data_IF_180643686800
#
_entry.id   IF_180643686800
#
_cell.length_a   1.000
_cell.length_b   1.000
_cell.length_c   1.000
_cell.angle_alpha   90.00
_cell.angle_beta   90.00
_cell.angle_gamma   90.00
#
_symmetry.space_group_name_H-M   'P 1'
#
loop_
_entity.id
_entity.type
_entity.pdbx_description
1 polymer ?
#
# COMPACT_ATOMS: atom_id res chain seq x y z
N UNK A 1 -5.33 34.36 -10.62
CA UNK A 1 -6.89 34.58 -10.19
C UNK A 1 -7.49 32.93 -9.55
N UNK A 2 -7.26 32.78 -8.34
CA UNK A 2 -7.57 31.53 -7.98
C UNK A 2 -9.06 31.59 -7.64
N UNK A 3 -10.08 31.07 -8.35
CA UNK A 3 -11.53 31.24 -6.85
C UNK A 3 -11.92 30.15 -6.50
N UNK A 4 -11.87 30.31 -5.32
CA UNK A 4 -12.18 28.95 -4.20
C UNK A 4 -13.76 29.70 -4.22
N UNK A 5 -14.15 27.80 -4.87
CA UNK A 5 -15.53 28.00 -4.49
C UNK A 5 -15.86 27.43 -2.89
N UNK A 6 -16.65 28.55 -2.77
CA UNK A 6 -16.98 28.57 -1.43
C UNK A 6 -18.08 28.24 -1.34
N UNK A 7 -18.76 27.33 -0.77
CA UNK A 7 -19.96 26.27 -0.31
C UNK A 7 -20.84 27.33 0.04
N UNK A 8 -22.18 27.74 -0.57
CA UNK A 8 -23.35 28.12 0.30
C UNK A 8 -23.22 27.96 1.94
N UNK A 9 -23.28 28.62 2.68
CA UNK A 9 -23.48 28.78 4.16
C UNK A 9 -24.77 27.42 4.60
N UNK A 10 -25.33 27.31 3.84
CA UNK A 10 -26.51 26.59 3.99
C UNK A 10 -26.50 25.24 3.74
N UNK A 11 -25.07 24.42 2.87
CA UNK A 11 -25.01 22.93 2.63
C UNK A 11 -24.14 22.81 4.00
N UNK A 12 -23.56 23.72 4.67
CA UNK A 12 -22.23 23.09 5.51
C UNK A 12 -23.56 22.56 7.39
N UNK A 13 -25.24 22.81 6.74
CA UNK A 13 -25.73 22.41 8.02
C UNK A 13 -26.23 20.91 7.55
N UNK A 14 -26.30 20.94 6.87
CA UNK A 14 -26.72 19.20 6.17
C UNK A 14 -26.44 17.93 6.83
N UNK A 15 -27.05 16.86 7.84
CA UNK A 15 -26.72 16.30 8.26
C UNK A 15 -25.88 15.11 7.08
N UNK A 16 -25.09 14.55 7.44
CA UNK A 16 -24.15 13.79 6.36
C UNK A 16 -25.05 12.52 6.03
N UNK A 17 -26.05 12.55 6.47
CA UNK A 17 -27.02 11.54 5.93
C UNK A 17 -28.24 11.98 4.97
N UNK A 18 -28.24 13.48 4.67
CA UNK A 18 -28.64 14.40 3.85
C UNK A 18 -28.03 14.19 2.52
N UNK A 19 -26.72 14.36 2.76
CA UNK A 19 -25.68 14.68 1.69
C UNK A 19 -25.83 13.36 0.87
N UNK A 20 -25.51 12.29 1.81
CA UNK A 20 -25.67 11.12 0.88
C UNK A 20 -26.68 10.52 0.11
N UNK A 21 -28.11 11.11 0.63
CA UNK A 21 -28.93 10.84 -0.44
C UNK A 21 -29.03 11.98 -1.51
N UNK A 22 -28.95 13.05 -1.71
CA UNK A 22 -28.83 14.22 -2.34
C UNK A 22 -27.47 14.17 -3.68
N UNK A 23 -26.59 12.96 -2.85
CA UNK A 23 -24.92 13.08 -3.89
C UNK A 23 -24.67 10.91 -3.67
N UNK A 24 -25.74 10.47 -3.42
CA UNK A 24 -25.45 8.75 -3.62
C UNK A 24 -24.11 8.55 -4.45
N UNK A 25 -23.20 8.12 -3.79
CA UNK A 25 -21.84 7.01 -4.29
C UNK A 25 -22.24 5.57 -5.06
N UNK A 26 -21.46 5.24 -5.95
CA UNK A 26 -21.37 4.12 -6.26
C UNK A 26 -20.40 3.26 -6.43
N UNK A 27 -20.56 2.08 -6.29
CA UNK A 27 -19.65 0.82 -6.11
C UNK A 27 -18.41 0.99 -7.01
N UNK A 28 -17.61 1.32 -6.93
CA UNK A 28 -16.19 1.26 -7.72
C UNK A 28 -15.99 -0.11 -8.38
N UNK A 29 -16.65 -1.50 -8.74
CA UNK A 29 -16.78 -2.45 -9.22
C UNK A 29 -17.94 -2.67 -10.05
N UNK A 30 -19.11 -2.81 -9.12
CA UNK A 30 -20.39 -2.93 -9.77
C UNK A 30 -21.10 -1.86 -10.53
N UNK A 31 -21.12 -0.75 -9.97
CA UNK A 31 -21.61 0.53 -10.59
C UNK A 31 -23.08 0.77 -9.73
N UNK A 32 -23.09 -0.60 -8.64
CA UNK A 32 -24.67 -0.35 -8.12
C UNK A 32 -24.37 1.00 -6.92
N UNK A 33 -25.53 1.65 -6.44
CA UNK A 33 -25.53 2.55 -5.05
C UNK A 33 -25.20 2.00 -3.98
N UNK A 34 -24.67 2.24 -3.49
CA UNK A 34 -24.05 2.25 -2.32
C UNK A 34 -22.90 2.94 -0.92
N UNK A 35 -23.45 3.04 0.47
CA UNK A 35 -22.99 4.02 1.34
C UNK A 35 -21.08 4.07 1.24
N UNK A 36 -20.41 3.39 0.28
CA UNK A 36 -19.00 3.02 0.53
C UNK A 36 -18.07 2.76 -1.15
N UNK A 37 -16.71 2.99 -1.50
CA UNK A 37 -15.94 2.71 -2.07
C UNK A 37 -16.41 1.41 -2.69
N UNK A 38 -16.90 0.56 -1.94
CA UNK A 38 -17.33 -1.09 -2.61
C UNK A 38 -18.27 -1.32 -1.71
N UNK A 39 -19.40 -2.06 -2.50
CA UNK A 39 -20.45 -2.05 -1.90
C UNK A 39 -20.01 -3.46 -1.07
N UNK A 40 -20.74 -3.69 -0.20
CA UNK A 40 -20.52 -4.86 0.75
C UNK A 40 -20.43 -6.84 -0.01
N UNK A 41 -21.21 -6.29 -0.99
CA UNK A 41 -21.34 -7.80 -1.67
C UNK A 41 -19.95 -8.00 -2.95
N UNK A 42 -19.84 -6.89 -3.25
CA UNK A 42 -18.67 -6.52 -4.34
C UNK A 42 -17.21 -7.17 -3.30
N UNK A 43 -16.90 -6.45 -1.88
CA UNK A 43 -16.24 -7.03 -0.73
C UNK A 43 -16.26 -7.82 -0.57
N UNK A 44 -17.33 -9.11 -0.30
CA UNK A 44 -17.40 -10.13 -0.18
C UNK A 44 -16.70 -11.26 -0.77
N UNK A 45 -17.01 -10.78 -2.28
CA UNK A 45 -16.75 -11.71 -3.44
C UNK A 45 -15.64 -11.86 -3.81
N UNK A 46 -14.91 -10.68 -3.74
CA UNK A 46 -13.50 -10.12 -4.43
C UNK A 46 -12.69 -9.88 -3.35
N UNK A 47 -12.48 -9.66 -2.57
CA UNK A 47 -11.82 -9.13 -1.56
C UNK A 47 -12.04 -10.22 -0.24
N UNK A 48 -12.11 -11.25 -0.07
CA UNK A 48 -11.97 -11.85 0.71
C UNK A 48 -10.51 -12.19 1.78
N UNK A 49 -10.49 -12.71 2.54
CA UNK A 49 -9.08 -12.82 4.01
C UNK A 49 -8.31 -13.49 3.00
N UNK A 50 -7.08 -13.05 2.60
CA UNK A 50 -5.96 -14.21 2.23
C UNK A 50 -5.61 -15.27 3.28
N UNK A 51 -5.64 -16.95 3.18
CA UNK A 51 -5.75 -17.88 4.23
C UNK A 51 -4.28 -18.25 4.31
N UNK A 52 -3.62 -18.88 3.37
CA UNK A 52 -2.39 -19.29 3.07
C UNK A 52 -1.52 -18.89 2.43
N UNK A 53 -0.45 -18.27 3.03
CA UNK A 53 0.54 -17.67 2.22
C UNK A 53 1.83 -18.01 2.99
N UNK A 54 2.83 -17.23 2.13
CA UNK A 54 3.98 -17.14 2.92
C UNK A 54 4.10 -15.88 3.59
N UNK A 55 4.86 -15.92 4.54
CA UNK A 55 4.95 -14.94 6.29
C UNK A 55 5.66 -14.05 6.01
N UNK A 56 7.45 -14.01 4.74
CA UNK A 56 7.59 -13.07 3.87
C UNK A 56 7.33 -12.39 2.48
N UNK A 57 6.66 -13.18 1.99
CA UNK A 57 6.72 -12.42 0.66
C UNK A 57 4.79 -12.27 0.21
N UNK A 58 4.50 -12.79 1.20
CA UNK A 58 2.72 -12.91 0.68
C UNK A 58 2.32 -13.93 -0.29
N UNK A 59 3.58 -14.58 -1.08
CA UNK A 59 2.74 -15.60 -2.49
C UNK A 59 1.97 -16.68 -1.50
N UNK A 60 1.01 -17.20 -2.02
CA UNK A 60 0.02 -18.22 -1.80
C UNK A 60 0.86 -19.30 -1.96
N UNK A 61 1.09 -20.07 -0.51
CA UNK A 61 1.63 -21.28 -0.07
C UNK A 61 0.10 -22.10 0.94
N UNK A 62 -0.17 -23.12 0.60
CA UNK A 62 -0.75 -23.96 0.80
C UNK A 62 -0.37 -24.63 2.22
N UNK A 63 -0.57 -23.93 3.36
CA UNK A 63 -0.37 -25.16 4.47
C UNK A 63 0.66 -23.64 5.31
N UNK A 64 0.91 -22.09 4.60
CA UNK A 64 1.73 -20.89 5.46
C UNK A 64 3.11 -20.99 5.55
N UNK A 65 4.13 -20.56 6.59
CA UNK A 65 5.02 -20.39 6.70
C UNK A 65 5.84 -20.13 5.90
N UNK A 66 7.26 -20.47 5.53
CA UNK A 66 8.32 -19.52 4.71
C UNK A 66 7.83 -20.48 3.29
N UNK A 67 7.95 -19.97 2.51
CA UNK A 67 8.10 -20.58 0.97
C UNK A 67 9.77 -20.62 0.62
N UNK A 68 10.68 -22.39 -0.24
CA UNK A 68 11.53 -22.21 -0.70
C UNK A 68 12.18 -21.04 -0.74
N UNK A 69 11.65 -20.27 -2.05
CA UNK A 69 12.32 -19.16 -2.51
C UNK A 69 12.58 -18.15 -1.31
N UNK A 70 11.75 -17.87 -0.22
CA UNK A 70 12.62 -16.95 0.88
C UNK A 70 13.29 -17.64 1.96
N UNK A 71 13.07 -19.02 1.66
CA UNK A 71 14.20 -19.83 2.32
C UNK A 71 15.68 -19.50 1.93
N UNK A 72 15.55 -20.17 0.59
CA UNK A 72 17.09 -19.98 0.12
C UNK A 72 17.75 -18.88 -0.19
N UNK A 73 16.98 -17.57 -0.77
CA UNK A 73 16.91 -16.40 -1.19
C UNK A 73 16.26 -15.39 -0.15
N UNK A 74 16.68 -15.46 1.03
CA UNK A 74 15.69 -14.61 1.74
C UNK A 74 16.09 -12.99 1.42
N UNK A 75 14.68 -11.87 1.20
CA UNK A 75 14.68 -10.76 1.01
C UNK A 75 15.39 -9.93 2.15
N UNK A 76 15.38 -8.86 2.31
CA UNK A 76 15.84 -8.03 3.15
C UNK A 76 14.56 -7.50 4.20
N UNK A 77 13.78 -7.60 3.79
CA UNK A 77 12.30 -7.59 4.58
C UNK A 77 12.57 -8.99 5.09
N UNK A 78 11.50 -8.80 6.80
CA UNK A 78 11.01 -9.91 7.38
C UNK A 78 9.98 -9.95 7.14
N UNK A 79 8.96 -9.52 6.83
CA UNK A 79 7.38 -10.06 6.55
C UNK A 79 6.60 -8.97 5.80
N UNK A 80 5.68 -9.97 4.76
CA UNK A 80 4.32 -9.19 4.28
C UNK A 80 3.38 -9.16 4.44
N UNK A 81 2.45 -8.28 4.89
CA UNK A 81 1.20 -8.13 5.16
C UNK A 81 0.63 -7.93 3.54
N UNK A 82 -0.11 -8.91 2.79
CA UNK A 82 -1.00 -8.34 1.79
C UNK A 82 -2.70 -8.42 2.20
N UNK A 83 -3.27 -7.52 1.65
CA UNK A 83 -4.62 -7.44 1.63
C UNK A 83 -5.54 -8.84 0.78
N UNK A 84 -5.11 -8.74 -0.37
CA UNK A 84 -5.46 -9.43 -1.74
C UNK A 84 -4.38 -9.91 -2.47
N UNK A 85 -5.06 -10.54 -3.41
CA UNK A 85 -4.17 -11.22 -4.65
C UNK A 85 -4.71 -9.70 -5.91
N UNK A 86 -3.41 -9.42 -6.55
CA UNK A 86 -3.52 -8.25 -7.46
C UNK A 86 -4.47 -9.12 -8.74
N UNK A 87 -5.13 -9.01 -9.19
CA UNK A 87 -5.78 -9.39 -10.02
C UNK A 87 -7.29 -8.97 -10.10
N UNK A 88 -7.92 -8.99 -11.58
CA UNK A 88 -9.22 -8.13 -11.77
C UNK A 88 -10.39 -9.46 -10.64
N UNK A 89 -11.64 -8.46 -10.43
CA UNK A 89 -11.30 -7.09 -10.56
C UNK A 89 -10.60 -5.77 -9.94
N UNK A 90 -9.93 -6.42 -8.71
CA UNK A 90 -9.12 -5.23 -8.01
C UNK A 90 -8.27 -4.55 -8.05
N UNK A 91 -7.30 -5.46 -9.54
CA UNK A 91 -6.69 -4.41 -10.60
C UNK A 91 -7.32 -3.01 -10.72
N UNK A 92 -8.17 -3.15 -11.46
CA UNK A 92 -8.93 -1.97 -11.50
C UNK A 92 -8.76 -0.76 -10.41
N UNK A 93 -9.21 -1.52 -8.80
CA UNK A 93 -9.38 0.01 -8.54
C UNK A 93 -7.72 0.77 -8.11
N UNK A 94 -6.76 -0.32 -7.98
CA UNK A 94 -5.06 0.12 -8.09
C UNK A 94 -5.26 1.01 -9.20
N UNK A 95 -5.51 0.94 -10.50
CA UNK A 95 -5.57 2.12 -11.46
C UNK A 95 -6.33 2.83 -11.71
N UNK A 96 -7.32 2.69 -10.92
CA UNK A 96 -7.73 3.75 -10.71
C UNK A 96 -7.62 4.97 -9.39
N UNK A 97 -7.08 4.24 -8.17
CA UNK A 97 -5.83 4.97 -7.45
C UNK A 97 -5.20 5.49 -8.08
N UNK A 98 -4.14 5.09 -8.80
CA UNK A 98 -2.80 5.53 -9.69
C UNK A 98 -3.36 6.55 -10.66
N UNK A 99 -4.27 6.22 -11.42
CA UNK A 99 -4.35 6.93 -12.55
C UNK A 99 -5.60 7.67 -12.92
N UNK A 100 -6.80 7.16 -12.37
CA UNK A 100 -7.72 8.24 -11.78
C UNK A 100 -8.10 9.18 -10.89
N UNK A 101 -6.83 9.41 -10.07
CA UNK A 101 -6.71 10.37 -8.96
C UNK A 101 -8.56 9.96 -7.82
N UNK A 102 -8.63 8.46 -7.66
CA UNK A 102 -9.54 8.13 -6.79
C UNK A 102 -9.45 8.01 -5.57
N UNK A 103 -9.15 9.23 -4.78
CA UNK A 103 -8.48 9.07 -3.35
C UNK A 103 -9.35 8.46 -2.28
N UNK A 104 -10.42 8.46 -2.52
CA UNK A 104 -11.81 7.77 -1.56
C UNK A 104 -11.17 5.97 -1.37
N UNK A 105 -10.45 5.40 -2.81
CA UNK A 105 -9.78 4.38 -2.50
C UNK A 105 -8.94 3.99 -1.36
N UNK A 106 -8.36 4.92 -1.09
CA UNK A 106 -7.04 5.07 -0.08
C UNK A 106 -7.49 4.54 0.50
N UNK A 107 -8.56 5.32 1.84
CA UNK A 107 -9.01 4.96 2.65
C UNK A 107 -9.49 3.32 2.86
N UNK A 108 -10.01 2.87 1.76
CA UNK A 108 -10.52 1.56 1.51
C UNK A 108 -9.58 0.70 1.76
N UNK A 109 -8.75 0.85 1.36
CA UNK A 109 -7.12 0.13 0.84
C UNK A 109 -6.67 0.02 2.19
N UNK A 110 -7.19 0.66 3.47
CA UNK A 110 -6.27 1.02 4.48
C UNK A 110 -7.14 -0.07 5.46
N UNK A 111 -8.11 0.10 5.40
CA UNK A 111 -9.34 -0.69 6.02
C UNK A 111 -9.14 -2.23 5.94
N UNK A 112 -8.93 -2.43 4.55
CA UNK A 112 -8.71 -3.65 3.81
C UNK A 112 -6.91 -4.26 4.44
N UNK A 113 -6.10 -3.89 5.10
CA UNK A 113 -4.95 -4.00 5.67
C UNK A 113 -5.53 -4.13 6.85
N UNK A 114 -6.11 -3.00 7.65
CA UNK A 114 -5.74 -3.28 9.29
C UNK A 114 -6.70 -4.23 9.37
N UNK A 115 -8.20 -4.62 8.41
CA UNK A 115 -8.91 -5.98 8.83
C UNK A 115 -7.49 -7.15 8.83
N UNK A 116 -6.75 -7.24 7.79
CA UNK A 116 -6.08 -8.38 7.81
C UNK A 116 -4.95 -8.52 8.70
N UNK A 117 -3.93 -7.49 9.13
CA UNK A 117 -3.57 -7.01 10.60
C UNK A 117 -4.18 -7.94 12.20
N UNK A 118 -5.51 -7.10 11.88
CA UNK A 118 -6.00 -7.52 12.82
C UNK A 118 -6.90 -9.45 13.01
N UNK A 119 -6.78 -9.96 11.85
CA UNK A 119 -7.31 -11.46 11.94
C UNK A 119 -5.76 -11.98 11.92
N UNK A 120 -4.70 -11.66 11.62
CA UNK A 120 -3.09 -11.97 11.99
C UNK A 120 -2.96 -12.49 13.24
N UNK A 121 -3.12 -13.11 14.22
CA UNK A 121 -2.44 -13.38 15.53
C UNK A 121 -1.11 -13.48 15.95
N UNK A 122 -0.42 -12.83 16.54
CA UNK A 122 1.08 -13.09 16.74
C UNK A 122 1.93 -11.68 16.18
N UNK A 123 1.18 -10.94 14.97
CA UNK A 123 2.11 -9.96 14.11
C UNK A 123 1.77 -8.56 15.02
N UNK A 124 3.47 -8.89 15.27
CA UNK A 124 4.00 -7.61 15.93
C UNK A 124 3.81 -5.90 15.40
N UNK A 125 3.07 -5.17 15.90
CA UNK A 125 3.04 -4.12 14.90
C UNK A 125 4.22 -3.32 14.80
N UNK A 126 4.81 -2.28 13.84
CA UNK A 126 5.61 -1.47 13.48
C UNK A 126 5.79 -0.45 14.63
N UNK A 127 6.71 0.20 15.01
CA UNK A 127 7.05 1.44 15.55
C UNK A 127 6.98 2.15 14.47
N UNK A 128 6.56 1.98 13.72
CA UNK A 128 6.74 3.74 12.46
C UNK A 128 6.19 2.56 11.50
N UNK A 129 5.22 3.64 10.24
CA UNK A 129 5.09 3.48 9.23
C UNK A 129 6.04 4.80 8.27
N UNK A 130 6.67 3.81 7.04
CA UNK A 130 6.94 4.99 6.04
C UNK A 130 6.44 4.51 4.46
N UNK A 131 5.41 4.86 3.82
CA UNK A 131 5.23 4.71 2.56
C UNK A 131 6.40 4.76 1.48
N UNK A 132 6.49 4.25 0.61
CA UNK A 132 7.40 3.86 -0.41
C UNK A 132 7.45 5.26 -0.69
N UNK A 133 8.68 5.45 -1.29
CA UNK A 133 8.76 7.15 -1.74
C UNK A 133 8.83 7.15 -3.32
N UNK A 134 7.82 7.74 -3.78
CA UNK A 134 7.70 7.74 -5.54
C UNK A 134 9.20 8.95 -6.12
N UNK A 135 9.42 8.94 -7.15
CA UNK A 135 10.46 9.34 -8.37
C UNK A 135 9.80 10.87 -8.29
N UNK A 136 10.33 11.70 -8.45
CA UNK A 136 9.97 13.19 -8.72
C UNK A 136 9.07 13.11 -10.16
N UNK A 137 9.78 13.10 -10.67
CA UNK A 137 8.70 12.80 -12.26
C UNK A 137 7.62 12.56 -11.49
N UNK A 138 7.05 11.00 -10.91
CA UNK A 138 6.10 10.18 -11.20
C UNK A 138 4.79 11.03 -10.12
N UNK A 139 5.80 11.39 -9.12
CA UNK A 139 4.53 12.97 -7.99
C UNK A 139 4.57 13.43 -9.10
N UNK A 140 5.31 14.98 -9.15
CA UNK A 140 4.47 15.38 -10.49
C UNK A 140 3.56 15.40 -11.50
N UNK A 141 3.68 14.02 -12.40
CA UNK A 141 2.81 13.37 -13.11
C UNK A 141 1.72 13.47 -12.44
N UNK A 142 1.80 12.48 -11.36
CA UNK A 142 0.55 12.07 -10.40
C UNK A 142 -0.30 13.10 -9.65
N UNK A 143 0.43 14.04 -9.44
CA UNK A 143 0.33 14.76 -7.94
C UNK A 143 -0.10 14.92 -6.63
N UNK A 144 0.33 13.10 -6.31
CA UNK A 144 0.07 12.23 -5.09
C UNK A 144 0.84 11.65 -4.90
N UNK A 145 1.13 11.02 -3.72
CA UNK A 145 1.97 9.75 -3.37
C UNK A 145 1.04 8.49 -2.72
N UNK A 146 0.38 7.58 -3.64
CA UNK A 146 -0.47 6.41 -3.11
C UNK A 146 -0.37 5.65 -2.40
N UNK A 147 0.93 5.48 -1.85
CA UNK A 147 1.45 4.53 -0.64
C UNK A 147 1.13 5.64 0.65
N UNK A 148 1.29 7.04 0.28
CA UNK A 148 0.80 7.73 1.66
C UNK A 148 -0.37 8.36 1.23
N UNK A 149 -0.94 8.17 0.42
CA UNK A 149 -2.21 8.09 0.96
C UNK A 149 -2.90 7.03 1.18
N UNK A 150 -2.76 5.89 1.30
CA UNK A 150 -3.13 4.47 2.01
C UNK A 150 -2.26 4.47 3.53
N UNK A 151 -0.84 5.37 3.31
CA UNK A 151 -0.49 4.97 4.90
C UNK A 151 -1.27 5.89 5.74
N UNK A 152 -1.59 6.85 5.32
CA UNK A 152 -1.91 8.04 6.64
C UNK A 152 -3.10 7.26 7.18
N UNK A 153 -4.48 6.85 6.39
CA UNK A 153 -5.76 6.21 7.06
C UNK A 153 -5.41 4.97 8.02
N UNK A 154 -3.92 4.05 7.33
CA UNK A 154 -3.67 2.62 8.44
C UNK A 154 -3.09 3.22 9.40
N UNK A 155 -2.35 4.25 9.26
CA UNK A 155 -1.52 4.63 11.00
C UNK A 155 -2.21 5.04 11.99
N UNK A 156 -3.05 5.66 11.22
CA UNK A 156 -4.25 6.19 12.29
C UNK A 156 -5.47 4.50 12.82
N UNK A 157 -5.52 3.72 11.81
CA UNK A 157 -6.22 2.71 12.48
C UNK A 157 -5.75 1.88 13.44
N UNK A 158 -4.28 1.92 13.22
CA UNK A 158 -3.34 0.95 13.97
C UNK A 158 -2.65 1.47 15.20
N UNK A 159 -3.00 2.95 15.35
CA UNK A 159 -2.12 3.48 16.53
C UNK A 159 -0.63 3.41 16.06
N UNK A 160 -0.08 3.80 14.61
CA UNK A 160 1.23 3.65 14.69
C UNK A 160 1.42 4.90 14.16
N UNK A 161 3.18 5.66 14.41
CA UNK A 161 3.45 6.80 13.70
C UNK A 161 3.84 6.80 12.59
N UNK A 162 3.43 7.88 11.98
CA UNK A 162 3.38 7.48 10.37
C UNK A 162 4.47 8.50 10.09
N UNK A 163 6.24 8.63 9.34
CA UNK A 163 6.91 9.22 8.74
C UNK A 163 6.99 9.13 7.00
N UNK A 164 6.16 10.35 6.96
CA UNK A 164 6.21 10.45 5.07
C UNK A 164 7.53 9.86 4.42
N UNK A 165 8.44 11.42 5.21
CA UNK A 165 9.86 11.92 4.84
C UNK A 165 10.75 10.40 5.26
N UNK A 166 10.86 9.89 5.97
CA UNK A 166 11.76 9.09 6.39
C UNK A 166 12.20 8.53 5.14
N UNK A 167 12.06 7.93 4.43
CA UNK A 167 13.22 7.74 3.18
C UNK A 167 12.60 8.72 1.97
N UNK A 168 13.71 8.52 0.83
CA UNK A 168 13.61 9.96 -0.56
C UNK A 168 14.24 8.70 -1.08
N UNK A 169 13.78 8.57 -2.83
CA UNK A 169 13.69 8.14 -3.86
C UNK A 169 14.80 9.21 -4.52
N UNK A 170 16.06 8.58 -4.47
CA UNK A 170 17.57 9.63 -5.24
C UNK A 170 17.80 8.98 -6.45
N UNK A 171 17.10 8.12 -7.28
CA UNK A 171 17.39 7.74 -8.92
C UNK A 171 16.11 7.39 -9.52
N UNK A 172 15.82 7.89 -9.92
CA UNK A 172 14.80 8.19 -11.47
C UNK A 172 14.78 6.55 -11.80
N UNK A 173 13.71 5.66 -11.82
CA UNK A 173 13.71 4.36 -12.62
C UNK A 173 12.61 4.44 -13.88
N UNK A 174 13.01 4.69 -14.80
CA UNK A 174 12.24 4.34 -15.88
C UNK A 174 11.33 3.33 -15.65
N UNK A 175 10.32 3.71 -15.98
CA UNK A 175 9.16 2.51 -16.27
C UNK A 175 8.70 2.33 -17.48
N UNK A 176 10.00 1.43 -17.88
CA UNK A 176 9.78 0.48 -18.86
C UNK A 176 8.54 -0.30 -19.29
N UNK A 177 7.71 -0.54 -19.74
CA UNK A 177 7.13 -1.75 -19.99
C UNK A 177 7.83 -2.82 -21.01
N UNK A 178 7.78 -3.63 -20.42
CA UNK A 178 8.39 -4.91 -21.28
C UNK A 178 10.17 -5.03 -20.47
N UNK A 179 10.28 -4.36 -19.72
CA UNK A 179 11.48 -4.78 -18.44
C UNK A 179 12.01 -6.31 -17.50
N UNK A 180 12.82 -7.30 -17.89
CA UNK A 180 12.93 -8.43 -17.38
C UNK A 180 12.91 -8.18 -16.15
N UNK A 181 12.90 -9.19 -14.97
CA UNK A 181 13.13 -9.05 -14.12
C UNK A 181 14.14 -9.06 -12.72
N UNK A 182 15.67 -9.38 -13.97
CA UNK A 182 16.62 -9.07 -13.82
C UNK A 182 17.11 -7.77 -13.85
N UNK A 183 16.69 -6.93 -14.66
CA UNK A 183 16.86 -5.61 -14.95
C UNK A 183 16.10 -4.61 -14.17
N UNK A 184 14.88 -5.07 -13.66
CA UNK A 184 14.33 -4.48 -12.32
C UNK A 184 14.70 -4.47 -11.17
N UNK A 185 15.68 -5.65 -11.29
CA UNK A 185 16.90 -5.68 -9.86
C UNK A 185 17.29 -4.56 -9.66
N UNK A 186 18.51 -4.18 -10.82
CA UNK A 186 19.36 -3.49 -10.72
C UNK A 186 19.21 -2.33 -11.09
N UNK A 187 17.93 -2.07 -11.53
CA UNK A 187 17.55 -0.42 -11.65
C UNK A 187 16.58 0.21 -10.59
N UNK A 188 16.89 -0.82 -9.32
CA UNK A 188 16.11 -0.21 -7.75
C UNK A 188 17.43 -0.50 -6.93
N UNK A 189 18.49 -0.84 -7.21
CA UNK A 189 19.60 -0.78 -6.40
C UNK A 189 20.51 0.53 -5.77
N UNK A 190 20.17 0.71 -4.87
CA UNK A 190 20.60 2.24 -4.23
C UNK A 190 19.24 3.26 -4.71
N UNK A 191 18.34 3.16 -5.05
CA UNK A 191 17.67 4.47 -5.45
C UNK A 191 16.72 5.00 -3.98
N UNK A 192 16.95 4.34 -3.07
CA UNK A 192 16.72 5.09 -1.79
C UNK A 192 17.62 5.54 -0.82
N UNK A 193 17.59 6.92 -0.82
CA UNK A 193 18.36 7.66 0.60
C UNK A 193 17.47 7.60 2.16
N UNK A 194 17.80 7.33 3.29
CA UNK A 194 17.25 8.08 4.43
C UNK A 194 17.55 9.05 4.93
N UNK A 195 16.66 9.68 5.30
CA UNK A 195 16.27 11.31 5.58
C UNK A 195 16.86 11.22 7.42
N UNK A 196 16.51 10.46 8.10
CA UNK A 196 16.79 10.56 9.63
C UNK A 196 16.39 9.02 9.94
N UNK A 197 18.23 8.62 10.33
CA UNK A 197 18.55 7.78 10.72
C UNK A 197 18.61 7.12 11.99
N UNK A 198 18.36 8.50 12.71
CA UNK A 198 18.04 8.36 14.45
C UNK A 198 16.59 7.50 15.13
N UNK A 199 15.76 7.69 13.78
CA UNK A 199 14.48 7.16 13.60
C UNK A 199 14.60 5.63 13.25
N UNK A 200 15.73 4.98 12.64
CA UNK A 200 15.39 3.71 12.44
C UNK A 200 15.79 3.22 13.00
N UNK A 201 17.37 3.11 13.80
CA UNK A 201 18.24 2.35 14.57
C UNK A 201 17.38 2.03 15.66
N UNK A 202 17.11 0.11 15.64
CA UNK A 202 16.86 -0.59 16.75
C UNK A 202 15.25 -0.85 16.51
N UNK A 203 14.68 -0.15 15.43
CA UNK A 203 12.87 0.29 15.08
C UNK A 203 12.67 -1.08 14.50
N UNK A 204 11.27 -1.24 14.30
CA UNK A 204 10.56 -1.96 13.65
C UNK A 204 9.98 -1.04 12.63
N UNK A 205 10.48 -1.04 11.36
CA UNK A 205 9.95 -0.81 10.14
C UNK A 205 8.67 -1.14 9.89
N UNK A 206 7.34 -0.42 9.45
CA UNK A 206 6.38 -0.67 8.46
C UNK A 206 6.79 0.23 7.15
N UNK A 207 6.74 -0.63 6.41
CA UNK A 207 7.10 0.18 4.99
C UNK A 207 5.39 0.00 3.80
N UNK A 208 4.86 0.64 3.98
CA UNK A 208 3.39 0.53 3.15
C UNK A 208 3.55 1.15 1.33
N UNK A 209 2.77 0.21 0.77
CA UNK A 209 2.65 0.36 -0.46
C UNK A 209 1.25 -0.13 -1.01
N UNK A 210 1.02 0.05 -2.50
CA UNK A 210 0.28 -0.60 -3.35
C UNK A 210 -0.27 -1.69 -3.65
N UNK A 211 0.69 -1.85 -4.38
CA UNK A 211 1.18 -3.35 -4.82
C UNK A 211 2.60 -3.75 -5.12
N UNK A 212 2.87 -5.31 -4.33
CA UNK A 212 4.20 -6.13 -4.59
C UNK A 212 3.60 -7.07 -5.78
N UNK A 213 4.79 -6.20 -6.89
CA UNK A 213 4.67 -7.51 -8.09
C UNK A 213 6.03 -8.63 -7.79
N UNK A 214 7.09 -8.24 -7.97
CA UNK A 214 8.19 -9.09 -7.88
C UNK A 214 8.88 -8.67 -6.23
N UNK A 215 8.30 -7.16 -5.58
CA UNK A 215 9.43 -7.37 -4.31
C UNK A 215 10.36 -6.45 -4.69
N UNK A 216 11.12 -6.44 -5.44
CA UNK A 216 12.39 -5.55 -5.48
C UNK A 216 12.54 -4.40 -5.11
N UNK A 217 11.30 -3.31 -4.85
CA UNK A 217 11.04 -1.73 -4.40
C UNK A 217 11.39 -1.81 -3.30
N UNK A 218 10.27 -2.83 -2.61
CA UNK A 218 10.31 -3.00 -0.84
C UNK A 218 11.47 -4.10 -0.46
N UNK A 219 12.20 -4.97 -1.02
CA UNK A 219 13.52 -5.26 -0.65
C UNK A 219 14.74 -4.25 -0.73
N UNK A 220 14.55 -3.23 -1.94
CA UNK A 220 15.38 -2.59 -1.56
C UNK A 220 15.46 -1.42 -0.40
N UNK A 221 14.17 -0.75 -0.59
CA UNK A 221 13.98 -0.01 1.05
C UNK A 221 14.54 -0.47 1.91
N UNK A 222 13.37 -2.41 2.41
CA UNK A 222 14.41 -2.68 3.41
C UNK A 222 15.30 -2.92 3.06
N UNK A 223 16.35 -2.86 2.86
CA UNK A 223 17.88 -3.60 2.72
C UNK A 223 18.42 -2.05 3.08
N UNK A 224 17.58 -0.91 2.32
CA UNK A 224 18.33 0.11 3.28
C UNK A 224 18.11 1.05 4.14
N UNK A 225 16.63 0.69 5.11
CA UNK A 225 16.53 0.67 6.34
C UNK A 225 17.47 -0.48 7.85
N UNK A 226 17.49 -1.54 6.56
CA UNK A 226 18.89 -2.32 7.37
C UNK A 226 20.10 -1.62 7.79
N UNK A 227 20.46 -1.17 6.61
CA UNK A 227 21.94 -0.70 6.95
C UNK A 227 21.83 0.28 7.98
N UNK A 228 21.03 0.75 8.06
CA UNK A 228 21.15 1.79 8.86
C UNK A 228 20.15 1.47 10.68
N UNK A 229 20.30 -0.01 9.88
CA UNK A 229 19.94 -0.50 11.72
C UNK A 229 19.02 -0.85 12.75
N UNK A 230 17.47 -0.95 11.16
CA UNK A 230 16.47 -1.52 11.59
C UNK A 230 16.53 -2.74 11.91
N UNK A 231 16.03 -2.94 13.12
CA UNK A 231 15.52 -4.30 13.74
C UNK A 231 14.96 -5.14 13.09
N UNK A 232 14.01 -4.53 12.40
CA UNK A 232 12.81 -5.56 11.76
C UNK A 232 12.50 -4.33 10.50
N UNK A 233 11.87 -5.28 9.82
CA UNK A 233 10.68 -4.60 8.30
C UNK A 233 9.81 -5.51 7.90
N UNK A 234 8.56 -4.49 7.88
CA UNK A 234 7.28 -5.41 7.42
C UNK A 234 6.63 -4.53 6.44
N UNK A 235 6.22 -5.57 5.36
CA UNK A 235 5.79 -4.68 4.04
C UNK A 235 4.23 -4.84 4.54
N UNK A 236 3.77 -3.84 4.19
CA UNK A 236 2.32 -3.45 3.98
C UNK A 236 1.32 -3.07 2.98
N UNK A 237 1.17 -4.24 2.12
CA UNK A 237 0.40 -3.61 0.57
C UNK A 237 -0.76 -3.96 0.34
N UNK A 238 -1.84 -3.19 0.00
CA UNK A 238 -3.19 -3.59 -0.50
C UNK A 238 -2.93 -5.27 -0.97
N UNK A 239 -2.35 -4.94 -2.06
CA UNK A 239 -2.33 -6.13 -3.67
C UNK A 239 -1.10 -6.77 -3.21
N UNK A 240 -1.23 -8.08 -3.60
CA UNK A 240 0.25 -8.94 -4.12
C UNK A 240 0.02 -9.72 -5.58
N UNK A 241 0.93 -9.69 -6.35
CA UNK A 241 0.74 -10.44 -7.93
C UNK A 241 1.46 -12.11 -7.53
N UNK A 242 0.50 -13.02 -7.33
CA UNK A 242 0.73 -14.04 -7.37
C UNK A 242 2.17 -14.16 -8.76
N UNK A 243 2.93 -15.22 -8.22
CA UNK A 243 3.69 -15.45 -9.38
C UNK A 243 3.33 -16.01 -10.70
N UNK A 244 3.26 -15.86 -11.41
CA UNK A 244 3.27 -16.55 -12.87
C UNK A 244 3.50 -18.03 -12.71
N UNK A 245 2.08 -18.94 -13.16
CA UNK A 245 2.07 -20.51 -13.17
C UNK A 245 2.78 -20.69 -14.06
#
# INVERSE_FOLDING_TARGET
>A
MTGRLSLPLSLRRLPAAALRILLPSTCALCGDGCDGVVCPPCRARYAAPRTACCLRCANPLPGGGTCNTCTDYPPAYDATVAAVDYGAPLDQLVLQLKFAARLPLAPWFAQMLADTVAARRGLALPDLLCPVPLGRARLVERGFNQALEIARPLAASLGVALHPALAERTTETTAQSGVSPAERADNVRGAFAVTDPDRIAGRHVGVVDDVMTSGHTLGELAATFKRFGAARVTNFVFARTPPHK
#
